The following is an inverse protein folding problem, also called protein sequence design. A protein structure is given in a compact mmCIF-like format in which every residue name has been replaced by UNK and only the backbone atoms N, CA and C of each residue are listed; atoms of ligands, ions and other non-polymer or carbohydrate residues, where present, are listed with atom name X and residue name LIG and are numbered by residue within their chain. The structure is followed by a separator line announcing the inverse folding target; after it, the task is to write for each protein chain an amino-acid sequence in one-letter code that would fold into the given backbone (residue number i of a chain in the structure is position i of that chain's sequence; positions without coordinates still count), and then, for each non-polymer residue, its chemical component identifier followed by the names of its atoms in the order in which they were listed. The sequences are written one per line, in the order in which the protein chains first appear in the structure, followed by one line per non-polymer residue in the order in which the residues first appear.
data_IF_692433541948
#
_entry.id   IF_692433541948
#
_cell.length_a   1.000
_cell.length_b   1.000
_cell.length_c   1.000
_cell.angle_alpha   90.00
_cell.angle_beta   90.00
_cell.angle_gamma   90.00
#
_symmetry.space_group_name_H-M   'P 1'
#
loop_
_entity.id
_entity.type
_entity.pdbx_description
1 polymer ?
#
# COMPACT_ATOMS: atom_id res chain seq x y z
N UNK A 1 -11.99 -18.96 13.77
CA UNK A 1 -12.40 -19.98 12.24
C UNK A 1 -12.64 -18.48 11.05
N UNK A 2 -12.32 -18.60 10.34
CA UNK A 2 -12.76 -17.47 9.11
C UNK A 2 -13.74 -18.20 8.41
N UNK A 3 -15.33 -17.31 8.29
CA UNK A 3 -16.24 -18.05 7.35
C UNK A 3 -16.13 -17.78 6.03
N UNK A 4 -16.59 -18.96 4.52
CA UNK A 4 -16.07 -17.79 3.56
C UNK A 4 -16.86 -16.71 3.39
N UNK A 5 -16.07 -15.75 2.61
CA UNK A 5 -16.78 -14.53 2.22
C UNK A 5 -16.86 -14.21 0.91
N UNK A 6 -17.89 -14.46 0.24
CA UNK A 6 -17.47 -14.26 -1.46
C UNK A 6 -17.90 -12.53 -1.71
N UNK A 7 -16.45 -11.96 -2.35
CA UNK A 7 -16.49 -10.79 -2.69
C UNK A 7 -17.13 -10.39 -4.19
N UNK A 8 -17.80 -9.08 -4.34
CA UNK A 8 -17.77 -8.96 -6.04
C UNK A 8 -16.76 -8.78 -6.75
N UNK A 9 -16.72 -9.18 -7.68
CA UNK A 9 -15.50 -9.51 -8.67
C UNK A 9 -15.92 -8.43 -9.84
N UNK A 10 -15.64 -7.57 -10.16
CA UNK A 10 -15.41 -7.02 -11.63
C UNK A 10 -13.99 -7.32 -12.48
N UNK A 11 -14.13 -7.66 -13.61
CA UNK A 11 -12.96 -7.89 -14.02
C UNK A 11 -12.92 -6.98 -15.46
N UNK A 12 -11.83 -6.75 -16.14
CA UNK A 12 -11.67 -5.68 -17.36
C UNK A 12 -10.98 -6.71 -18.02
N UNK A 13 -11.87 -7.46 -19.20
CA UNK A 13 -10.93 -8.24 -20.69
C UNK A 13 -10.14 -7.60 -20.88
N UNK A 14 -9.92 -6.18 -21.48
CA UNK A 14 -9.01 -5.58 -22.39
C UNK A 14 -7.92 -5.51 -21.21
N UNK A 15 -8.23 -4.84 -19.96
CA UNK A 15 -6.91 -4.63 -19.37
C UNK A 15 -6.29 -6.55 -19.16
N UNK A 16 -6.84 -7.66 -19.16
CA UNK A 16 -6.13 -8.77 -18.99
C UNK A 16 -5.75 -8.88 -20.66
N UNK A 17 -5.73 -8.98 -21.53
CA UNK A 17 -5.41 -9.06 -22.43
C UNK A 17 -3.99 -8.09 -22.79
N UNK A 18 -4.35 -7.27 -22.46
CA UNK A 18 -2.56 -5.91 -22.32
C UNK A 18 -1.69 -6.81 -21.68
N UNK A 19 -2.51 -7.37 -20.37
CA UNK A 19 -1.13 -7.94 -19.55
C UNK A 19 -0.66 -8.99 -20.03
N UNK A 20 -1.54 -10.10 -20.49
CA UNK A 20 -1.14 -11.26 -21.16
C UNK A 20 -0.47 -10.72 -22.69
N UNK A 21 -0.19 -9.70 -23.29
CA UNK A 21 0.77 -9.74 -24.15
C UNK A 21 1.89 -9.31 -23.40
N UNK A 22 2.31 -8.44 -22.69
CA UNK A 22 3.32 -8.62 -22.21
C UNK A 22 3.89 -9.86 -21.54
N UNK A 23 3.21 -10.57 -20.79
CA UNK A 23 3.60 -12.20 -20.02
C UNK A 23 4.16 -12.70 -21.50
N UNK A 24 3.70 -13.02 -22.17
CA UNK A 24 4.06 -13.66 -23.51
C UNK A 24 5.69 -13.10 -24.16
N UNK A 25 5.64 -11.74 -23.91
CA UNK A 25 7.23 -11.28 -24.24
C UNK A 25 8.26 -11.50 -23.25
N UNK A 26 7.71 -11.50 -22.01
CA UNK A 26 8.35 -11.96 -21.16
C UNK A 26 8.92 -13.41 -21.17
N UNK A 27 7.77 -14.51 -20.90
CA UNK A 27 8.00 -15.87 -21.69
C UNK A 27 9.09 -16.01 -22.59
N UNK A 28 8.48 -15.50 -23.60
CA UNK A 28 9.25 -15.59 -24.86
C UNK A 28 10.45 -15.17 -25.07
N UNK A 29 10.91 -13.96 -24.41
CA UNK A 29 12.14 -12.77 -24.35
C UNK A 29 13.22 -13.68 -23.68
N UNK A 30 12.36 -13.73 -22.01
CA UNK A 30 13.42 -14.11 -20.59
C UNK A 30 13.17 -15.54 -20.61
N UNK A 31 12.49 -16.42 -21.07
CA UNK A 31 12.30 -17.58 -20.46
C UNK A 31 11.50 -17.38 -19.26
N UNK A 32 11.43 -16.16 -18.58
CA UNK A 32 10.39 -16.90 -17.02
C UNK A 32 9.37 -17.66 -17.01
N UNK A 33 9.13 -17.95 -15.86
CA UNK A 33 8.02 -19.47 -15.86
C UNK A 33 6.96 -18.76 -15.53
N UNK A 34 6.16 -17.84 -15.98
CA UNK A 34 4.97 -17.15 -15.83
C UNK A 34 3.83 -17.66 -16.71
N UNK A 35 3.73 -19.10 -17.38
CA UNK A 35 2.74 -19.65 -18.25
C UNK A 35 1.78 -19.94 -17.46
N UNK A 36 1.23 -20.36 -16.19
CA UNK A 36 0.66 -20.55 -15.30
C UNK A 36 0.14 -19.09 -15.25
N UNK A 37 0.06 -18.09 -14.98
CA UNK A 37 -0.24 -16.71 -14.58
C UNK A 37 -1.24 -16.59 -15.84
N UNK A 38 -0.73 -17.02 -17.32
CA UNK A 38 -1.22 -16.61 -18.71
C UNK A 38 -1.95 -17.61 -18.64
N UNK A 39 -2.09 -18.78 -17.99
CA UNK A 39 -3.37 -20.03 -18.33
C UNK A 39 -4.19 -18.94 -17.67
N UNK A 40 -4.23 -18.83 -16.43
CA UNK A 40 -5.12 -18.66 -15.51
C UNK A 40 -5.96 -17.07 -16.07
N UNK A 41 -5.43 -16.16 -16.97
CA UNK A 41 -5.98 -15.15 -17.41
C UNK A 41 -6.60 -15.57 -18.45
N UNK A 42 -6.59 -16.53 -19.62
CA UNK A 42 -7.24 -16.88 -20.39
C UNK A 42 -8.34 -17.91 -20.00
N UNK A 43 -8.36 -17.94 -18.74
CA UNK A 43 -9.73 -18.47 -18.24
C UNK A 43 -10.70 -17.41 -17.59
N UNK A 44 -10.19 -16.23 -17.74
CA UNK A 44 -11.27 -15.34 -17.31
C UNK A 44 -11.57 -14.70 -18.42
N UNK A 45 -13.22 -14.50 -18.82
CA UNK A 45 -13.79 -13.98 -19.59
C UNK A 45 -15.04 -12.92 -19.57
N UNK A 46 -15.36 -12.20 -19.97
CA UNK A 46 -16.46 -11.71 -20.03
C UNK A 46 -17.79 -11.61 -19.15
N UNK A 47 -17.92 -13.01 -18.76
CA UNK A 47 -18.91 -13.40 -18.19
C UNK A 47 -19.13 -13.14 -16.56
N UNK A 48 -17.63 -12.57 -16.20
CA UNK A 48 -17.43 -11.74 -14.47
C UNK A 48 -17.39 -13.06 -13.63
N UNK A 49 -17.33 -14.35 -14.87
CA UNK A 49 -16.99 -15.73 -13.64
C UNK A 49 -15.64 -15.53 -12.85
N UNK A 50 -15.54 -16.17 -11.99
CA UNK A 50 -14.40 -16.55 -11.58
C UNK A 50 -13.95 -18.01 -12.18
N UNK A 51 -12.61 -17.73 -12.51
CA UNK A 51 -11.99 -19.71 -13.08
C UNK A 51 -12.30 -20.00 -11.89
N UNK A 52 -12.37 -21.84 -11.83
CA UNK A 52 -12.08 -22.69 -11.10
C UNK A 52 -10.93 -22.66 -10.71
N UNK A 53 -10.87 -23.32 -8.91
CA UNK A 53 -9.78 -23.56 -8.71
C UNK A 53 -8.81 -24.30 -8.85
N UNK A 54 -9.35 -24.98 -10.13
CA UNK A 54 -8.58 -25.93 -10.51
C UNK A 54 -7.64 -25.39 -12.01
N UNK A 55 -8.16 -24.41 -11.87
CA UNK A 55 -7.07 -23.07 -13.09
C UNK A 55 -6.06 -22.92 -12.34
N UNK A 56 -6.40 -22.62 -11.08
CA UNK A 56 -4.86 -21.93 -10.50
C UNK A 56 -4.11 -22.93 -10.10
N UNK A 57 -2.87 -22.44 -9.93
CA UNK A 57 -1.71 -23.12 -9.37
C UNK A 57 -1.53 -23.41 -7.92
N UNK A 58 -0.60 -23.63 -7.34
CA UNK A 58 -0.81 -23.70 -6.19
C UNK A 58 -0.08 -22.71 -5.77
N UNK A 59 -0.81 -22.03 -4.09
CA UNK A 59 -0.42 -20.90 -3.63
C UNK A 59 1.40 -20.40 -3.62
N UNK A 60 2.18 -21.19 -3.80
CA UNK A 60 3.51 -21.30 -3.70
C UNK A 60 3.93 -21.03 -5.66
N UNK A 61 3.32 -22.25 -5.65
CA UNK A 61 3.62 -21.56 -7.56
C UNK A 61 3.32 -20.72 -7.99
N UNK A 62 2.16 -20.09 -7.35
CA UNK A 62 1.42 -18.81 -7.93
C UNK A 62 2.43 -17.52 -7.39
N UNK A 63 3.03 -17.74 -5.96
CA UNK A 63 3.61 -16.95 -5.49
C UNK A 63 5.38 -16.95 -6.21
N UNK A 64 5.77 -18.31 -6.56
CA UNK A 64 7.11 -18.04 -7.67
C UNK A 64 6.91 -17.80 -8.64
N UNK A 65 6.01 -17.29 -9.49
CA UNK A 65 5.11 -17.40 -11.23
C UNK A 65 5.08 -15.34 -11.06
N UNK A 66 4.79 -15.44 -9.55
CA UNK A 66 4.23 -13.74 -9.65
C UNK A 66 5.53 -12.69 -9.73
N UNK A 67 6.60 -13.80 -9.08
CA UNK A 67 8.06 -12.79 -9.05
C UNK A 67 8.52 -12.02 -10.11
N UNK A 68 9.16 -13.19 -11.57
CA UNK A 68 9.43 -12.71 -12.50
C UNK A 68 8.14 -12.19 -13.13
N UNK A 69 7.06 -12.41 -13.28
CA UNK A 69 6.11 -11.63 -14.22
C UNK A 69 5.99 -10.21 -13.50
N UNK A 70 5.98 -9.73 -12.27
CA UNK A 70 5.61 -8.61 -11.76
C UNK A 70 7.06 -7.69 -12.07
N UNK A 71 8.10 -8.11 -11.80
CA UNK A 71 9.72 -7.77 -11.98
C UNK A 71 9.81 -7.42 -13.61
N UNK A 72 9.37 -8.73 -14.38
CA UNK A 72 9.78 -8.46 -16.10
C UNK A 72 8.64 -7.13 -16.47
N UNK A 73 7.00 -7.30 -15.61
CA UNK A 73 6.21 -6.14 -16.35
C UNK A 73 7.39 -4.82 -15.34
N UNK A 74 7.60 -4.34 -14.75
CA UNK A 74 8.65 -3.57 -14.02
C UNK A 74 9.65 -2.90 -15.08
N UNK A 75 9.86 -3.89 -16.01
CA UNK A 75 11.22 -3.05 -17.46
C UNK A 75 10.43 -2.81 -18.31
N UNK A 76 9.14 -3.38 -18.78
CA UNK A 76 8.31 -2.43 -20.11
C UNK A 76 8.04 -1.06 -19.23
N UNK A 77 8.04 -1.14 -17.92
CA UNK A 77 7.99 0.62 -17.19
C UNK A 77 9.26 1.39 -17.55
N UNK A 78 10.49 0.84 -17.78
CA UNK A 78 11.37 2.14 -18.03
C UNK A 78 11.94 2.97 -19.34
N UNK A 79 10.56 2.60 -19.98
CA UNK A 79 10.16 3.04 -21.59
C UNK A 79 10.06 4.21 -21.52
N UNK A 80 9.95 5.81 -22.42
CA UNK A 80 9.95 6.64 -22.04
C UNK A 80 8.73 6.97 -22.45
N UNK A 81 7.99 5.91 -22.78
CA UNK A 81 6.07 5.87 -22.97
C UNK A 81 5.23 5.92 -21.95
N UNK A 82 4.83 6.87 -21.75
CA UNK A 82 3.75 7.04 -20.50
C UNK A 82 2.57 5.88 -20.54
N UNK A 83 2.15 5.67 -22.09
CA UNK A 83 0.80 4.63 -21.87
C UNK A 83 1.09 3.95 -21.88
N UNK A 84 2.33 3.12 -21.74
CA UNK A 84 2.99 1.70 -21.80
C UNK A 84 3.78 1.58 -20.54
N UNK A 85 3.97 2.66 -19.23
CA UNK A 85 3.83 2.80 -18.43
C UNK A 85 3.16 2.40 -17.82
N UNK A 86 1.51 3.27 -17.48
CA UNK A 86 -0.05 2.74 -17.18
C UNK A 86 -0.29 1.45 -17.58
N UNK A 87 0.00 0.84 -18.17
CA UNK A 87 -0.23 -0.91 -18.58
C UNK A 87 0.61 -1.47 -18.16
N UNK A 88 1.52 -0.93 -17.92
CA UNK A 88 2.97 -1.85 -17.01
C UNK A 88 2.35 -1.73 -15.57
N UNK A 89 1.89 -0.94 -15.27
CA UNK A 89 1.61 -0.57 -13.88
C UNK A 89 -0.17 -1.48 -13.41
N UNK A 90 -0.71 -1.46 -14.39
CA UNK A 90 -1.90 -1.90 -14.68
C UNK A 90 -1.99 -3.52 -14.18
N UNK A 91 -1.02 -4.00 -15.11
CA UNK A 91 -0.83 -5.75 -15.23
C UNK A 91 -0.02 -5.52 -14.31
N UNK A 92 0.83 -4.98 -13.08
CA UNK A 92 1.29 -5.71 -11.80
C UNK A 92 0.56 -5.61 -11.04
N UNK A 93 -0.58 -4.63 -10.99
CA UNK A 93 -1.72 -4.58 -10.25
C UNK A 93 -2.32 -6.04 -10.45
N UNK A 94 -2.67 -6.02 -11.55
CA UNK A 94 -3.56 -7.45 -12.12
C UNK A 94 -2.87 -8.64 -12.05
N UNK A 95 -1.22 -8.72 -11.77
CA UNK A 95 -0.57 -10.30 -11.42
C UNK A 95 -0.64 -10.09 -10.10
N UNK A 96 -0.14 -8.72 -9.13
CA UNK A 96 -0.59 -9.24 -7.61
C UNK A 96 -2.05 -9.49 -6.96
N UNK A 97 -3.09 -9.19 -8.10
CA UNK A 97 -4.69 -9.62 -7.68
C UNK A 97 -5.00 -10.91 -7.84
N UNK A 98 -4.48 -11.92 -8.67
CA UNK A 98 -4.26 -13.00 -8.73
C UNK A 98 -3.99 -13.82 -7.62
N UNK A 99 -3.75 -13.76 -6.42
CA UNK A 99 -3.60 -14.24 -5.29
C UNK A 99 -4.89 -14.34 -4.35
N UNK A 100 -6.09 -13.15 -4.59
CA UNK A 100 -6.86 -12.67 -3.97
C UNK A 100 -7.77 -13.43 -5.09
N UNK A 101 -8.16 -13.77 -6.32
CA UNK A 101 -8.46 -14.41 -7.39
C UNK A 101 -8.52 -15.96 -6.62
N UNK A 102 -7.41 -16.28 -6.85
CA UNK A 102 -7.20 -17.92 -6.41
C UNK A 102 -8.03 -18.32 -5.04
N UNK A 103 -7.62 -17.24 -3.64
CA UNK A 103 -8.34 -17.62 -2.38
C UNK A 103 -10.03 -17.32 -2.68
N UNK A 104 -10.87 -16.57 -3.81
CA UNK A 104 -12.32 -16.46 -3.66
C UNK A 104 -12.81 -17.60 -4.32
N UNK A 105 -11.79 -18.38 -5.54
CA UNK A 105 -11.93 -19.49 -6.16
C UNK A 105 -12.20 -20.69 -5.09
N UNK A 106 -11.01 -20.60 -4.75
CA UNK A 106 -11.02 -21.80 -3.36
C UNK A 106 -12.27 -21.64 -2.45
N UNK A 107 -12.77 -20.57 -1.74
CA UNK A 107 -13.91 -20.26 -0.90
C UNK A 107 -15.41 -20.74 -2.13
N UNK A 108 -15.44 -20.65 -3.42
CA UNK A 108 -16.77 -20.98 -3.89
C UNK A 108 -16.66 -22.23 -4.20
N UNK A 109 -15.41 -23.21 -4.23
CA UNK A 109 -15.41 -24.71 -4.49
C UNK A 109 -15.56 -25.18 -3.13
N UNK A 110 -14.80 -24.50 -2.05
CA UNK A 110 -15.77 -25.34 -1.21
C UNK A 110 -17.14 -24.97 -0.08
N UNK A 111 -17.78 -24.14 -1.00
CA UNK A 111 -19.15 -23.61 -0.60
C UNK A 111 -19.92 -24.28 -1.70
N UNK A 112 -19.48 -24.88 -2.28
CA UNK A 112 -20.22 -25.73 -4.00
C UNK A 112 -20.04 -26.79 -3.35
N UNK A 113 -18.89 -27.41 -3.07
CA UNK A 113 -18.73 -28.96 -1.99
C UNK A 113 -19.56 -28.88 -0.95
N UNK A 114 -19.81 -28.19 -0.15
CA UNK A 114 -20.72 -28.56 1.19
C UNK A 114 -22.65 -28.26 0.23
N UNK A 115 -22.90 -28.13 0.00
CA UNK A 115 -23.83 -27.50 -0.68
C UNK A 115 -24.12 -29.07 -1.66
N UNK A 116 -23.84 -29.44 -2.05
CA UNK A 116 -23.47 -31.14 -2.75
C UNK A 116 -23.57 -31.78 -1.31
N UNK A 117 -22.61 -32.05 -0.38
CA UNK A 117 -22.84 -33.20 0.08
C UNK A 117 -23.35 -33.41 1.51
N UNK A 118 -25.00 -32.98 1.07
CA UNK A 118 -26.25 -33.01 1.94
C UNK A 118 -26.12 -32.93 3.49
N UNK A 119 -24.95 -32.52 3.54
CA UNK A 119 -24.48 -31.93 5.20
C UNK A 119 -24.84 -30.18 5.46
N UNK A 120 -26.23 -30.11 5.07
CA UNK A 120 -26.65 -28.83 5.00
C UNK A 120 -26.91 -27.82 6.83
N UNK A 121 -25.82 -27.44 7.00
CA UNK A 121 -25.79 -26.64 8.38
C UNK A 121 -24.65 -26.85 9.00
N UNK A 122 -23.23 -27.08 8.03
CA UNK A 122 -21.92 -27.15 8.88
C UNK A 122 -21.37 -25.71 8.24
N UNK A 123 -20.90 -24.95 9.54
CA UNK A 123 -20.14 -23.96 9.26
C UNK A 123 -18.95 -24.04 8.23
N UNK A 124 -18.71 -23.61 7.21
CA UNK A 124 -17.94 -23.35 6.21
C UNK A 124 -16.43 -22.66 6.29
N UNK A 125 -15.94 -23.56 6.89
CA UNK A 125 -13.82 -23.34 7.36
C UNK A 125 -12.73 -23.34 6.19
N UNK A 126 -11.93 -22.03 5.92
CA UNK A 126 -10.54 -22.44 5.20
C UNK A 126 -9.58 -23.81 6.23
N UNK A 127 -9.21 -24.31 5.42
CA UNK A 127 -7.58 -25.13 6.24
C UNK A 127 -7.10 -23.65 6.53
N UNK A 128 -6.53 -24.33 7.57
CA UNK A 128 -5.44 -23.31 8.56
C UNK A 128 -4.36 -22.90 7.67
N UNK A 129 -3.77 -23.99 6.16
CA UNK A 129 -3.02 -23.42 5.52
C UNK A 129 -3.23 -22.65 4.12
N UNK A 130 -4.39 -22.69 4.14
CA UNK A 130 -5.32 -21.92 3.15
C UNK A 130 -5.43 -20.00 3.56
N UNK A 131 -5.05 -20.04 4.99
CA UNK A 131 -5.80 -18.79 5.33
C UNK A 131 -4.48 -17.81 5.13
N UNK A 132 -4.67 -16.34 4.81
CA UNK A 132 -3.82 -15.70 4.29
C UNK A 132 -3.49 -14.76 5.57
N UNK A 133 -2.36 -14.72 6.38
CA UNK A 133 -1.92 -14.35 7.16
C UNK A 133 -1.48 -13.07 6.79
N UNK A 134 -0.92 -12.06 7.82
CA UNK A 134 -0.53 -10.82 7.75
C UNK A 134 0.93 -10.83 6.82
N UNK A 135 1.90 -12.10 6.74
CA UNK A 135 3.18 -12.23 6.77
C UNK A 135 2.98 -12.87 5.22
N UNK A 136 1.84 -13.30 4.89
CA UNK A 136 1.75 -13.86 3.96
C UNK A 136 1.37 -12.91 2.73
N UNK A 137 0.53 -12.27 3.11
CA UNK A 137 0.25 -10.84 2.30
C UNK A 137 1.67 -9.99 1.82
N UNK A 138 2.55 -9.68 2.84
CA UNK A 138 3.52 -9.58 2.70
C UNK A 138 4.65 -10.09 1.82
N UNK A 139 4.86 -11.86 1.89
CA UNK A 139 5.47 -12.21 0.77
C UNK A 139 4.87 -12.16 -0.57
N UNK A 140 3.34 -12.06 -0.34
CA UNK A 140 2.76 -11.63 -1.98
C UNK A 140 3.25 -10.19 -2.57
N UNK A 141 3.09 -9.07 -1.47
CA UNK A 141 3.61 -8.06 -1.91
C UNK A 141 5.06 -7.56 -2.46
N UNK A 142 5.95 -8.64 -2.03
CA UNK A 142 7.20 -8.60 -2.26
C UNK A 142 7.94 -8.48 -3.56
N UNK A 143 7.83 -8.84 -4.47
CA UNK A 143 8.03 -8.67 -6.10
C UNK A 143 7.15 -6.81 -6.39
N UNK A 144 5.98 -6.90 -5.87
CA UNK A 144 5.57 -5.16 -6.11
C UNK A 144 6.60 -4.24 -5.53
N UNK A 145 7.24 -4.46 -4.24
CA UNK A 145 7.98 -3.94 -2.87
C UNK A 145 9.37 -3.23 -4.07
N UNK A 146 9.63 -4.41 -4.49
CA UNK A 146 11.21 -4.47 -5.08
C UNK A 146 10.83 -3.22 -6.27
N UNK A 147 8.96 -3.53 -7.35
CA UNK A 147 9.33 -2.08 -7.75
C UNK A 147 9.13 -1.17 -7.16
N UNK A 148 8.03 -0.76 -6.73
CA UNK A 148 8.14 0.50 -5.63
C UNK A 148 9.07 1.27 -5.03
N UNK A 149 10.14 0.18 -4.37
CA UNK A 149 11.47 0.32 -3.73
C UNK A 149 12.34 1.36 -5.35
N UNK A 150 12.20 0.25 -5.81
CA UNK A 150 13.25 1.12 -7.59
C UNK A 150 12.75 2.39 -7.59
N UNK A 151 11.28 2.84 -8.12
CA UNK A 151 11.18 3.46 -8.73
C UNK A 151 11.02 4.86 -7.75
N UNK A 152 11.08 4.63 -6.08
CA UNK A 152 11.02 5.55 -4.85
C UNK A 152 12.19 6.17 -5.30
N UNK A 153 13.68 4.89 -5.38
CA UNK A 153 15.10 5.74 -4.97
C UNK A 153 14.67 6.48 -6.89
N UNK A 154 14.04 5.80 -7.74
CA UNK A 154 14.63 7.12 -8.91
C UNK A 154 13.97 8.76 -8.56
N UNK A 155 12.76 8.58 -8.20
CA UNK A 155 11.86 9.54 -7.55
C UNK A 155 12.66 10.55 -6.40
N UNK A 156 13.16 9.79 -5.41
CA UNK A 156 14.03 10.82 -4.41
C UNK A 156 15.71 11.06 -5.11
N UNK A 157 15.77 10.55 -6.37
CA UNK A 157 17.53 11.04 -6.82
C UNK A 157 17.61 12.47 -6.76
N UNK A 158 18.37 13.17 -5.74
CA UNK A 158 18.26 14.24 -5.78
C UNK A 158 18.38 15.63 -6.77
N UNK A 159 18.13 16.34 -6.95
CA UNK A 159 18.19 17.56 -8.11
C UNK A 159 18.73 18.73 -7.54
N UNK A 160 18.90 19.22 -6.33
CA UNK A 160 19.37 19.81 -5.69
C UNK A 160 18.15 20.78 -4.62
N UNK A 161 17.22 20.10 -4.47
CA UNK A 161 16.26 20.39 -3.64
C UNK A 161 15.93 19.85 -2.72
N UNK A 162 15.36 20.45 -1.78
CA UNK A 162 14.72 19.60 -0.44
C UNK A 162 13.49 18.97 -0.75
N UNK A 163 12.98 18.11 -0.31
CA UNK A 163 11.42 17.65 0.05
C UNK A 163 11.60 16.02 -1.00
N UNK A 164 10.51 15.65 -0.95
CA UNK A 164 10.04 14.40 -1.84
C UNK A 164 10.15 14.82 -3.44
N UNK A 165 10.79 14.27 -4.53
CA UNK A 165 9.68 14.31 -5.83
C UNK A 165 10.11 14.63 -6.75
N UNK A 166 11.99 14.56 -6.94
CA UNK A 166 12.28 15.74 -8.10
C UNK A 166 13.55 14.74 -9.40
N UNK A 167 13.11 13.35 -9.29
CA UNK A 167 13.27 12.57 -9.61
C UNK A 167 12.63 11.72 -11.13
N UNK A 168 11.43 12.00 -11.16
CA UNK A 168 10.44 11.72 -12.32
C UNK A 168 9.01 12.20 -12.56
N UNK A 169 8.72 12.17 -13.80
CA UNK A 169 7.78 12.50 -14.35
C UNK A 169 6.61 12.90 -13.29
N UNK A 170 5.65 13.46 -13.60
CA UNK A 170 4.54 13.73 -12.34
C UNK A 170 3.77 12.42 -12.78
N UNK A 171 3.57 11.89 -14.37
CA UNK A 171 2.35 11.13 -14.67
C UNK A 171 2.84 9.75 -14.31
N UNK A 172 3.82 9.96 -13.74
CA UNK A 172 4.90 8.46 -13.57
C UNK A 172 4.50 8.03 -11.96
N UNK A 173 4.79 9.30 -11.20
CA UNK A 173 4.19 9.25 -9.79
C UNK A 173 2.77 9.30 -9.71
N UNK A 174 2.02 9.65 -10.57
CA UNK A 174 0.17 9.55 -10.47
C UNK A 174 0.09 7.99 -10.49
N UNK A 175 0.63 7.46 -11.60
CA UNK A 175 0.24 5.87 -12.23
C UNK A 175 0.81 4.84 -11.02
N UNK A 176 1.66 5.28 -10.72
CA UNK A 176 2.70 4.53 -9.08
C UNK A 176 1.73 4.51 -7.91
N UNK A 177 1.46 5.54 -7.75
CA UNK A 177 0.58 6.08 -6.57
C UNK A 177 -0.96 5.73 -6.73
N UNK A 178 -1.48 5.33 -8.07
CA UNK A 178 -2.84 4.94 -7.90
C UNK A 178 -2.29 3.31 -7.65
N UNK A 179 -1.27 2.64 -7.90
CA UNK A 179 -1.24 1.27 -7.83
C UNK A 179 -0.77 0.94 -6.62
N UNK A 180 0.04 2.11 -5.48
CA UNK A 180 -0.04 2.18 -4.44
C UNK A 180 -1.63 2.04 -3.32
N UNK A 181 -2.48 2.83 -3.98
CA UNK A 181 -3.86 3.04 -3.33
C UNK A 181 -4.53 1.94 -3.35
N UNK A 182 -4.62 1.29 -4.80
CA UNK A 182 -5.36 -0.01 -5.03
C UNK A 182 -4.48 -1.35 -3.95
N UNK A 183 -3.76 -1.51 -3.98
CA UNK A 183 -3.13 -2.14 -3.04
C UNK A 183 -3.47 -2.08 -1.84
N UNK A 184 -3.27 -0.78 -1.19
CA UNK A 184 -3.73 -0.67 0.46
C UNK A 184 -5.13 -0.72 0.99
N UNK A 185 -6.16 -0.27 -0.59
CA UNK A 185 -6.96 -0.43 -0.17
C UNK A 185 -8.01 -1.56 -0.21
N UNK A 186 -7.18 -2.57 -0.72
CA UNK A 186 -7.27 -3.97 -0.28
C UNK A 186 -7.53 -5.16 0.75
N UNK A 187 -6.47 -4.05 1.78
CA UNK A 187 -5.69 -4.78 2.89
C UNK A 187 -6.45 -4.87 4.02
N UNK A 188 -7.45 -3.68 4.09
CA UNK A 188 -8.65 -4.43 4.78
C UNK A 188 -9.57 -5.32 4.87
N UNK A 189 -9.64 -5.93 3.17
CA UNK A 189 -10.15 -6.61 2.92
C UNK A 189 -9.74 -8.13 3.50
N UNK A 190 -8.56 -7.97 2.69
CA UNK A 190 -7.59 -9.56 3.03
C UNK A 190 -7.23 -9.12 4.62
N UNK A 191 -7.32 -8.49 5.61
CA UNK A 191 -7.38 -8.78 6.85
C UNK A 191 -8.81 -9.74 7.17
N UNK A 192 -10.06 -8.93 7.24
CA UNK A 192 -11.13 -10.06 7.01
C UNK A 192 -10.64 -11.46 6.40
N UNK A 193 -10.58 -11.64 5.33
CA UNK A 193 -9.99 -13.18 5.02
C UNK A 193 -9.07 -13.19 6.09
N UNK A 194 -8.11 -13.17 6.42
CA UNK A 194 -7.16 -13.81 7.28
C UNK A 194 -7.49 -14.19 8.70
N UNK A 195 -8.59 -13.83 8.97
CA UNK A 195 -9.31 -14.20 10.57
C UNK A 195 -8.13 -13.66 11.27
N UNK A 196 -7.24 -13.23 11.16
CA UNK A 196 -6.51 -12.21 12.62
C UNK A 196 -7.14 -11.31 13.09
N UNK A 197 -6.59 -11.10 14.21
CA UNK A 197 -6.73 -9.80 14.98
C UNK A 197 -6.56 -8.89 14.02
N UNK A 198 -6.88 -6.99 14.04
CA UNK A 198 -6.54 -6.41 12.56
C UNK A 198 -5.34 -5.64 13.33
N UNK A 199 -5.09 -5.71 14.68
CA UNK A 199 -3.56 -5.16 15.40
C UNK A 199 -2.75 -6.19 14.23
N UNK A 200 -2.85 -7.39 14.97
CA UNK A 200 -1.98 -8.72 14.84
C UNK A 200 -1.53 -8.79 13.28
N UNK A 201 -2.80 -8.48 12.17
CA UNK A 201 -2.69 -8.21 10.95
C UNK A 201 -1.31 -7.51 10.12
N UNK A 202 -2.38 -6.14 10.99
CA UNK A 202 -0.88 -5.33 10.63
C UNK A 202 0.31 -4.98 10.81
N UNK A 203 0.36 -5.69 12.40
CA UNK A 203 1.98 -5.66 12.67
C UNK A 203 2.77 -6.67 11.97
N UNK A 204 2.12 -7.93 12.10
CA UNK A 204 3.00 -8.71 10.40
C UNK A 204 3.47 -8.53 9.45
N UNK A 205 2.23 -7.69 8.38
CA UNK A 205 2.14 -6.85 6.94
C UNK A 205 3.30 -5.51 7.42
N UNK A 206 3.82 -5.24 8.43
CA UNK A 206 4.85 -3.99 9.02
C UNK A 206 6.15 -4.51 9.06
N UNK A 207 6.02 -5.90 9.66
CA UNK A 207 6.95 -6.38 9.80
C UNK A 207 8.32 -7.11 8.63
N UNK A 208 7.22 -7.64 7.93
CA UNK A 208 7.19 -8.54 6.51
C UNK A 208 7.64 -7.49 5.80
N UNK A 209 6.53 -6.55 5.76
CA UNK A 209 6.27 -5.76 4.34
C UNK A 209 8.34 -4.87 4.17
N UNK A 210 8.70 -4.80 2.54
CA UNK A 210 9.82 -4.46 2.46
C UNK A 210 9.74 -2.55 1.99
N UNK A 211 8.69 -2.59 1.77
CA UNK A 211 8.39 -1.00 0.85
C UNK A 211 7.51 -0.51 1.69
N UNK A 212 6.43 -0.31 2.47
CA UNK A 212 5.35 0.48 3.38
C UNK A 212 5.72 1.93 3.22
N UNK A 213 6.59 2.29 3.98
CA UNK A 213 7.28 3.43 3.64
C UNK A 213 7.16 4.09 2.45
N UNK A 214 7.77 3.27 1.39
CA UNK A 214 7.56 4.17 0.07
C UNK A 214 5.88 3.99 -0.41
N UNK A 215 5.41 3.10 -0.48
CA UNK A 215 4.35 2.95 -0.63
C UNK A 215 3.22 4.59 0.06
N UNK A 216 3.55 4.43 1.01
CA UNK A 216 3.42 5.72 1.78
C UNK A 216 3.64 6.73 1.11
N UNK A 217 4.71 7.23 0.88
CA UNK A 217 5.29 8.52 0.05
C UNK A 217 4.96 8.96 -1.18
N UNK A 218 4.85 7.59 -2.06
CA UNK A 218 3.69 7.70 -3.10
C UNK A 218 2.17 8.27 -2.95
N UNK A 219 2.00 7.45 -1.94
CA UNK A 219 0.11 8.24 -1.23
C UNK A 219 0.34 9.56 -0.85
N UNK A 220 1.31 9.68 -0.11
CA UNK A 220 1.00 11.10 0.21
C UNK A 220 1.12 11.94 -0.79
N UNK A 221 2.04 11.97 -1.62
CA UNK A 221 2.18 12.67 -3.27
C UNK A 221 1.18 12.90 -3.72
N UNK A 222 -0.18 11.54 -3.98
CA UNK A 222 -1.35 11.65 -4.19
C UNK A 222 -2.13 12.30 -3.69
N UNK A 223 -2.13 12.16 -2.62
CA UNK A 223 -3.67 12.69 -1.63
C UNK A 223 -3.73 14.35 -1.69
N UNK A 224 -3.23 14.70 -2.56
CA UNK A 224 -3.22 16.40 -2.75
C UNK A 224 -3.98 16.22 -4.25
N UNK A 225 -3.64 15.12 -5.40
CA UNK A 225 -4.25 15.54 -6.38
C UNK A 225 -5.51 14.75 -6.66
N UNK A 226 -6.83 15.49 -7.59
CA UNK A 226 -7.93 15.24 -7.77
C UNK A 226 -7.71 13.75 -8.55
N UNK A 227 -7.03 12.52 -8.25
CA UNK A 227 -6.97 11.36 -8.92
C UNK A 227 -8.57 10.62 -8.87
N UNK A 228 -9.34 11.08 -9.64
CA UNK A 228 -11.25 10.16 -10.06
C UNK A 228 -10.87 8.99 -9.53
N UNK A 229 -10.31 7.92 -8.33
CA UNK A 229 -10.37 7.07 -7.86
C UNK A 229 -11.95 6.74 -7.32
N UNK A 230 -13.05 7.01 -7.87
CA UNK A 230 -14.02 6.50 -7.58
C UNK A 230 -14.66 5.76 -6.68
N UNK A 231 -13.21 4.29 -6.64
CA UNK A 231 -13.24 3.47 -5.88
C UNK A 231 -13.25 3.51 -4.32
N UNK A 232 -12.42 4.73 -3.92
CA UNK A 232 -11.69 4.30 -2.61
C UNK A 232 -11.72 5.80 -1.71
N UNK A 233 -12.47 5.26 -0.07
CA UNK A 233 -12.14 6.28 0.33
C UNK A 233 -10.65 7.25 0.88
N UNK A 234 -10.11 7.71 0.15
CA UNK A 234 -8.62 8.29 0.76
C UNK A 234 -8.25 8.20 1.97
N UNK A 235 -9.09 8.49 2.68
CA UNK A 235 -8.77 8.57 4.61
C UNK A 235 -8.74 7.33 5.37
N UNK A 236 -10.05 6.21 4.67
CA UNK A 236 -9.72 4.88 5.34
C UNK A 236 -8.24 3.95 4.62
N UNK A 237 -7.89 4.37 3.28
CA UNK A 237 -6.78 3.95 2.68
C UNK A 237 -5.61 4.46 3.20
N UNK A 238 -5.62 5.83 3.57
CA UNK A 238 -4.23 6.37 4.51
C UNK A 238 -4.08 5.94 5.62
N UNK A 239 -4.98 5.71 6.62
CA UNK A 239 -5.09 5.16 7.90
C UNK A 239 -4.54 3.60 7.83
N UNK A 240 -4.90 2.97 6.84
CA UNK A 240 -4.11 1.66 6.31
C UNK A 240 -2.99 1.66 6.07
N UNK A 241 -2.74 2.75 5.62
CA UNK A 241 -1.15 2.95 5.06
C UNK A 241 -0.58 2.97 6.37
N UNK A 242 -0.90 4.42 7.13
CA UNK A 242 0.14 4.53 8.68
C UNK A 242 -0.15 3.02 9.33
N UNK A 243 -0.82 2.07 9.06
CA UNK A 243 -0.95 0.79 10.14
C UNK A 243 0.08 -0.16 9.81
N UNK A 244 0.23 -0.31 8.47
CA UNK A 244 1.24 -1.35 8.07
C UNK A 244 3.16 -0.71 7.82
N UNK A 245 3.05 1.05 7.80
CA UNK A 245 3.74 1.62 7.92
C UNK A 245 4.82 1.35 9.08
N UNK A 246 6.08 0.75 9.06
CA UNK A 246 7.20 1.43 10.35
C UNK A 246 6.96 2.46 11.16
N UNK A 247 6.73 2.95 12.18
CA UNK A 247 6.52 4.04 12.76
C UNK A 247 7.58 5.03 12.68
N UNK A 248 9.06 4.78 12.44
CA UNK A 248 10.10 5.42 12.27
C UNK A 248 10.52 5.87 10.83
N UNK A 249 10.65 5.23 9.82
CA UNK A 249 10.19 5.13 8.51
C UNK A 249 9.00 6.05 8.10
N UNK A 250 8.40 5.86 8.56
CA UNK A 250 6.25 6.56 8.49
C UNK A 250 6.66 8.02 8.63
N UNK A 251 7.45 8.51 10.06
CA UNK A 251 7.24 9.88 10.24
C UNK A 251 8.59 10.50 9.80
N UNK A 252 9.67 9.66 8.76
CA UNK A 252 10.36 10.27 8.09
C UNK A 252 9.99 10.81 6.95
N UNK A 253 9.23 9.75 6.34
CA UNK A 253 8.57 9.78 4.65
C UNK A 253 7.25 11.35 4.82
N UNK A 254 6.93 11.22 6.10
CA UNK A 254 5.76 12.96 6.47
C UNK A 254 6.24 13.38 6.83
N UNK A 255 7.23 13.74 7.44
CA UNK A 255 8.05 15.43 6.96
C UNK A 255 8.83 15.40 5.92
N UNK A 256 8.76 14.79 5.04
CA UNK A 256 9.67 14.77 3.46
C UNK A 256 8.18 15.60 2.61
N UNK A 257 6.96 14.46 3.06
CA UNK A 257 5.18 15.23 2.32
C UNK A 257 5.42 16.53 2.77
N UNK A 258 5.34 16.94 4.07
CA UNK A 258 5.03 18.80 4.87
C UNK A 258 6.43 19.86 4.48
N UNK A 259 7.29 19.19 4.07
CA UNK A 259 8.35 19.91 3.84
C UNK A 259 8.11 20.16 2.29
N UNK A 260 7.82 18.97 1.81
CA UNK A 260 7.39 19.49 -0.17
C UNK A 260 6.35 20.31 0.39
N UNK A 261 4.94 20.68 0.57
CA UNK A 261 4.11 21.31 0.71
C UNK A 261 4.35 22.86 1.41
N UNK A 262 5.04 23.09 2.01
CA UNK A 262 5.29 24.32 2.84
C UNK A 262 6.64 24.56 2.51
N UNK A 263 7.52 23.92 2.11
CA UNK A 263 9.19 24.50 1.98
C UNK A 263 9.57 24.67 3.51
N UNK A 264 10.48 25.76 3.87
CA UNK A 264 11.29 25.75 4.91
C UNK A 264 10.25 26.92 6.12
N UNK A 265 9.25 27.27 5.65
CA UNK A 265 8.07 28.16 6.02
C UNK A 265 7.41 27.23 6.98
N UNK A 266 7.04 28.91 7.97
CA UNK A 266 5.53 28.63 8.77
C UNK A 266 4.87 28.65 8.40
N UNK A 267 4.18 27.64 8.64
CA UNK A 267 2.43 27.67 8.15
C UNK A 267 1.11 28.58 9.13
N UNK A 268 0.82 28.93 8.00
CA UNK A 268 -0.70 30.13 8.94
C UNK A 268 -1.85 29.29 8.87
N UNK A 269 -2.65 29.84 10.09
CA UNK A 269 -3.75 28.91 10.48
C UNK A 269 -4.37 28.69 8.81
N UNK A 270 -4.86 30.00 8.77
CA UNK A 270 -5.85 29.48 7.47
C UNK A 270 -5.32 29.11 6.14
N UNK A 271 -4.15 28.60 6.03
CA UNK A 271 -3.36 28.23 4.94
C UNK A 271 -3.68 26.63 5.40
N UNK A 272 -3.47 26.36 6.69
CA UNK A 272 -3.98 25.13 7.39
C UNK A 272 -5.33 24.41 6.81
N UNK A 273 -6.21 25.38 7.48
CA UNK A 273 -7.34 25.06 7.38
C UNK A 273 -8.04 25.07 6.20
N UNK A 274 -7.69 25.47 4.68
CA UNK A 274 -8.14 25.51 3.27
C UNK A 274 -7.40 24.12 2.88
N UNK A 275 -6.37 23.54 3.90
CA UNK A 275 -6.15 22.17 3.22
C UNK A 275 -7.62 20.73 2.96
N UNK A 276 -7.45 19.89 1.96
CA UNK A 276 -8.17 18.92 2.10
C UNK A 276 -8.23 18.33 3.04
N UNK A 277 -9.48 17.64 3.71
CA UNK A 277 -9.18 16.86 4.84
C UNK A 277 -8.22 15.50 5.15
N UNK A 278 -7.71 15.00 3.31
CA UNK A 278 -6.84 14.09 3.48
C UNK A 278 -5.40 14.10 3.53
N UNK A 279 -5.24 15.89 3.81
CA UNK A 279 -4.04 16.05 3.25
C UNK A 279 -3.76 16.47 5.02
N UNK A 280 -4.97 17.03 5.82
CA UNK A 280 -5.04 17.64 6.93
C UNK A 280 -4.64 16.32 8.01
N UNK A 281 -4.99 15.44 7.64
CA UNK A 281 -5.37 13.88 8.14
C UNK A 281 -3.67 13.29 8.22
N UNK A 282 -3.18 13.59 7.12
CA UNK A 282 -1.84 13.05 6.42
C UNK A 282 -0.46 14.06 7.36
N UNK A 283 -0.41 15.43 7.73
CA UNK A 283 -0.05 15.74 7.90
C UNK A 283 0.26 16.17 9.36
N UNK A 284 -0.62 14.87 10.48
CA UNK A 284 -1.37 15.16 11.32
C UNK A 284 0.52 14.57 12.15
N UNK A 285 0.48 14.91 13.79
CA UNK A 285 2.02 14.79 14.62
C UNK A 285 2.25 13.18 14.50
N UNK A 286 3.07 12.53 14.26
CA UNK A 286 3.87 11.34 13.91
C UNK A 286 3.65 10.50 15.40
N UNK A 287 3.40 10.98 16.41
CA UNK A 287 2.81 10.37 17.65
C UNK A 287 1.22 10.90 17.72
N UNK A 288 0.45 10.88 17.08
CA UNK A 288 -0.70 10.67 17.42
C UNK A 288 -0.91 9.74 15.75
N UNK A 289 0.04 9.39 14.66
CA UNK A 289 -0.49 8.27 13.89
C UNK A 289 0.23 6.70 14.57
N UNK A 290 1.29 7.11 14.87
CA UNK A 290 2.02 5.96 15.35
C UNK A 290 2.31 6.32 17.27
N UNK A 291 1.29 5.40 18.14
CA UNK A 291 1.43 5.86 19.33
C UNK A 291 3.06 5.35 20.22
N UNK A 292 3.94 4.30 19.49
CA UNK A 292 4.87 3.91 19.13
C UNK A 292 6.00 5.03 19.83
N UNK A 293 5.72 5.91 18.72
CA UNK A 293 6.45 7.04 19.16
C UNK A 293 6.75 8.02 19.61
N UNK A 294 5.42 8.12 20.84
CA UNK A 294 5.25 8.87 22.19
C UNK A 294 6.60 8.76 23.22
N UNK A 295 7.43 7.98 23.17
CA UNK A 295 8.16 7.24 24.02
C UNK A 295 9.76 7.39 23.58
N UNK A 296 9.44 7.64 21.97
CA UNK A 296 10.54 7.53 21.05
C UNK A 296 11.51 8.81 20.71
N UNK A 297 12.34 8.92 20.38
CA UNK A 297 12.88 9.86 19.71
C UNK A 297 12.65 9.94 17.85
N UNK A 298 11.64 10.62 17.20
CA UNK A 298 11.12 10.41 16.18
C UNK A 298 12.28 11.04 15.01
N UNK A 299 13.53 11.09 15.27
CA UNK A 299 15.03 11.05 14.59
C UNK A 299 15.70 9.92 14.24
N UNK A 300 15.85 9.15 15.37
CA UNK A 300 16.71 8.19 15.51
C UNK A 300 16.06 7.16 16.49
N UNK A 301 14.73 7.05 16.80
CA UNK A 301 14.06 5.81 17.11
C UNK A 301 14.72 5.82 18.95
N UNK A 302 15.76 6.26 19.33
CA UNK A 302 16.29 5.79 20.90
C UNK A 302 15.05 6.50 21.84
N UNK A 303 15.22 5.94 22.90
CA UNK A 303 13.90 6.57 24.05
C UNK A 303 14.59 8.07 24.62
N UNK A 304 13.70 8.49 23.93
CA UNK A 304 13.59 10.12 24.24
C UNK A 304 13.05 10.55 25.91
N UNK A 305 13.97 11.76 25.79
CA UNK A 305 13.86 12.52 27.59
C UNK A 305 13.30 13.48 27.13
N UNK A 306 13.48 14.39 26.00
CA UNK A 306 12.58 15.96 25.79
C UNK A 306 11.30 15.72 24.59
N UNK A 307 10.80 16.80 24.79
CA UNK A 307 9.88 16.97 23.72
C UNK A 307 10.31 18.29 23.05
N UNK A 308 9.66 18.61 21.77
CA UNK A 308 9.48 19.72 21.18
C UNK A 308 9.32 21.14 22.40
N UNK A 309 9.58 22.25 23.11
CA UNK A 309 9.18 23.16 23.32
C UNK A 309 7.96 24.32 22.83
N UNK A 310 7.70 24.20 21.51
CA UNK A 310 6.82 24.77 20.58
C UNK A 310 5.86 23.99 20.78
N UNK A 311 5.55 22.56 20.19
CA UNK A 311 4.40 22.11 19.79
C UNK A 311 4.20 20.89 20.34
N UNK A 312 5.31 20.33 21.33
CA UNK A 312 5.08 19.52 22.27
C UNK A 312 4.67 18.55 22.07
N UNK A 313 4.46 17.96 21.36
CA UNK A 313 3.97 16.63 20.38
C UNK A 313 5.53 15.55 19.61
N UNK A 314 6.42 16.32 19.34
CA UNK A 314 7.48 15.57 18.99
C UNK A 314 8.32 15.65 20.28
N UNK A 315 8.97 14.19 20.29
CA UNK A 315 10.34 14.13 21.43
C UNK A 315 11.75 13.69 20.53
N UNK A 316 12.35 13.69 21.56
CA UNK A 316 13.93 14.05 20.60
C UNK A 316 14.84 13.06 22.32
N UNK A 317 15.96 12.55 21.79
CA UNK A 317 16.60 11.91 23.22
C UNK A 317 17.45 13.30 23.25
N UNK A 318 17.82 14.36 22.86
CA UNK A 318 18.45 15.32 22.85
C UNK A 318 18.26 16.27 21.98
N UNK A 319 19.09 17.62 22.27
CA UNK A 319 19.11 18.56 21.59
C UNK A 319 20.01 18.22 20.01
N UNK A 320 20.53 17.29 20.02
CA UNK A 320 21.29 17.40 18.38
C UNK A 320 20.07 16.83 17.34
N UNK A 321 19.14 15.58 17.65
CA UNK A 321 18.54 14.73 17.28
C UNK A 321 17.72 16.04 17.11
N UNK A 322 17.35 17.03 17.47
CA UNK A 322 16.25 18.14 17.57
C UNK A 322 16.88 18.99 16.55
N UNK A 323 17.97 19.52 16.75
CA UNK A 323 18.35 20.57 15.67
C UNK A 323 18.55 19.98 14.32
N UNK A 324 18.86 18.58 13.98
CA UNK A 324 18.66 17.98 12.45
C UNK A 324 17.54 17.66 12.64
N UNK A 325 16.56 17.22 12.87
CA UNK A 325 15.30 17.10 12.77
C UNK A 325 14.79 18.15 12.27
N UNK A 326 14.90 19.17 13.02
CA UNK A 326 14.34 21.04 12.98
C UNK A 326 14.61 21.60 11.33
N UNK A 327 15.55 21.16 11.01
CA UNK A 327 16.49 21.51 9.33
C UNK A 327 15.77 20.45 8.95
N UNK A 328 15.51 19.22 8.85
CA UNK A 328 15.12 19.14 7.59
C UNK A 328 13.13 18.81 7.18
N UNK A 329 12.93 18.37 7.97
CA UNK A 329 11.81 18.65 8.11
C UNK A 329 10.47 19.26 9.07
N UNK A 330 11.35 19.13 10.27
CA UNK A 330 10.02 19.36 11.52
C UNK A 330 9.75 21.00 11.76
N UNK A 331 10.35 22.20 10.76
CA UNK A 331 10.08 23.51 11.19
C UNK A 331 8.82 23.93 10.85
N UNK A 332 8.48 23.31 9.02
CA UNK A 332 6.60 23.93 8.90
C UNK A 332 5.93 22.93 9.51
N UNK A 333 6.17 21.82 10.11
CA UNK A 333 5.30 20.46 10.60
C UNK A 333 5.02 21.31 12.23
N UNK A 334 6.08 21.77 12.76
CA UNK A 334 5.91 22.16 14.10
C UNK A 334 4.47 23.49 14.18
N UNK A 335 4.77 24.36 12.88
CA UNK A 335 3.27 25.15 12.95
C UNK A 335 1.91 24.54 12.65
N UNK A 336 2.24 23.86 11.88
CA UNK A 336 0.70 22.68 11.45
C UNK A 336 0.09 21.75 13.09
N UNK A 337 1.23 21.22 14.26
CA UNK A 337 1.00 20.68 15.01
C UNK A 337 0.26 21.37 16.22
N UNK A 338 0.33 22.67 16.42
CA UNK A 338 0.06 23.62 17.17
C UNK A 338 -1.53 23.75 16.89
N UNK A 339 -2.18 23.69 15.58
CA UNK A 339 -3.40 23.89 15.54
C UNK A 339 -4.26 22.85 15.41
N UNK A 340 -3.60 21.20 15.72
CA UNK A 340 -4.59 20.41 15.79
C UNK A 340 -4.90 20.24 17.38
N UNK A 341 -5.85 19.74 17.85
CA UNK A 341 -6.96 19.81 19.54
C UNK A 341 -5.61 18.55 19.95
N UNK A 342 -5.30 18.61 20.74
CA UNK A 342 -4.68 17.46 22.04
C UNK A 342 -5.45 15.78 21.94
N UNK A 343 -7.10 16.00 21.64
CA UNK A 343 -7.56 14.86 21.24
C UNK A 343 -8.20 15.26 19.69
N UNK A 344 -7.63 14.71 18.28
CA UNK A 344 -9.13 14.51 17.48
C UNK A 344 -9.94 13.98 18.18
N UNK A 345 -10.96 13.88 18.18
CA UNK A 345 -12.12 12.97 18.09
C UNK A 345 -11.98 11.57 17.84
N UNK A 346 -10.92 10.52 18.46
CA UNK A 346 -10.85 8.80 18.67
C UNK A 346 -12.14 8.95 17.02
N UNK A 347 -11.78 8.99 16.20
CA UNK A 347 -12.48 9.03 14.86
C UNK A 347 -13.86 7.96 15.09
N UNK A 348 -15.35 8.31 15.86
CA UNK A 348 -16.24 7.42 15.86
C UNK A 348 -16.31 6.52 14.97
N UNK A 349 -15.39 5.28 15.65
CA UNK A 349 -15.60 4.09 14.58
C UNK A 349 -17.03 4.24 13.31
N UNK A 350 -16.44 4.00 12.48
CA UNK A 350 -17.60 4.39 10.85
C UNK A 350 -17.44 2.91 11.10
N UNK A 351 -18.83 2.34 11.88
CA UNK A 351 -19.23 1.10 12.16
C UNK A 351 -19.95 0.96 10.45
#
# INVERSE_FOLDING_TARGET
MVPVRLAPFSWDQANADICKDFLRAILRDKGDNVGSIINILNAIDNSGRLPAIDVFPSRSDLLDASWPGIFGLSLFASKQNIAMFAQAMESIWLVYFLHSLRFQALGRHLWFHNLMSREAGAELHYAPEDLRLGRDIAAELGPVDLVIHRFYSKWMQERGYPGMGHGMDYDWVVNISSLCLRITSTLQYRQMESGQEREEFFLELREHGRAADKRLAFMLAAIHWETSSDLQDKVDTLNVAFNVTPPLAGAFVQGLYIDSLFGHNLVRLGRFEALPLPVRLAIRPPTDIWPELQKMCVWCGAESTKSCGECRRIRYCGRVCQIRHWRESHKPACSTYKFLPDSLPASESIA
#
